data_IF_400082841375
#
_entry.id   IF_400082841375
#
_cell.length_a   1.000
_cell.length_b   1.000
_cell.length_c   1.000
_cell.angle_alpha   90.00
_cell.angle_beta   90.00
_cell.angle_gamma   90.00
#
_symmetry.space_group_name_H-M   'P 1'
#
loop_
_entity.id
_entity.type
_entity.pdbx_description
1 polymer ?
#
# COMPACT_ATOMS: atom_id res chain seq x y z
N UNK A 1 4.70 34.88 25.37
CA UNK A 1 4.16 33.56 24.50
C UNK A 1 4.30 33.01 23.18
N UNK A 2 5.76 32.36 23.27
CA UNK A 2 7.03 31.87 22.33
C UNK A 2 5.70 31.02 21.57
N UNK A 3 6.04 31.00 19.96
CA UNK A 3 5.42 30.67 18.92
C UNK A 3 6.26 29.18 18.79
N UNK A 4 5.97 28.12 19.40
CA UNK A 4 6.50 26.99 18.26
C UNK A 4 6.24 27.26 17.10
N UNK A 5 7.47 27.45 16.10
CA UNK A 5 7.19 27.16 14.52
C UNK A 5 7.45 25.95 14.33
N UNK A 6 6.62 25.49 13.10
CA UNK A 6 6.21 23.97 12.96
C UNK A 6 7.12 23.77 12.63
N UNK A 7 8.17 22.77 13.49
CA UNK A 7 9.66 21.87 13.26
C UNK A 7 9.39 21.08 11.89
N UNK A 8 10.15 21.40 10.60
CA UNK A 8 10.48 20.81 8.92
C UNK A 8 10.86 20.03 9.62
N UNK A 9 10.63 19.15 9.03
CA UNK A 9 11.09 17.22 9.17
C UNK A 9 12.28 17.66 7.90
N UNK A 10 13.42 17.24 8.30
CA UNK A 10 14.55 16.79 8.10
C UNK A 10 14.75 15.51 7.24
N UNK A 11 15.91 15.62 6.10
CA UNK A 11 16.20 15.09 4.74
C UNK A 11 16.74 13.54 5.59
N UNK A 12 16.91 12.75 4.52
CA UNK A 12 17.00 11.50 4.53
C UNK A 12 18.40 11.41 4.48
N UNK A 13 19.27 12.31 4.08
CA UNK A 13 20.65 12.62 4.18
C UNK A 13 21.19 12.71 6.02
N UNK A 14 20.14 13.52 6.52
CA UNK A 14 20.89 14.24 8.21
C UNK A 14 20.10 12.87 8.82
N UNK A 15 19.44 11.81 8.69
CA UNK A 15 19.04 11.01 9.32
C UNK A 15 20.03 10.04 10.49
N UNK A 16 19.87 9.65 11.91
CA UNK A 16 20.30 9.28 13.09
C UNK A 16 20.88 7.80 12.34
N UNK A 17 22.33 7.55 12.57
CA UNK A 17 22.71 6.44 11.73
C UNK A 17 22.18 5.07 12.36
N UNK A 18 21.51 5.19 13.45
CA UNK A 18 20.66 4.42 13.90
C UNK A 18 19.41 3.94 13.34
N UNK A 19 18.51 5.31 12.84
CA UNK A 19 17.65 4.59 11.75
C UNK A 19 17.54 4.17 10.58
N UNK A 20 18.56 4.43 9.76
CA UNK A 20 19.56 3.84 8.97
C UNK A 20 19.71 2.32 9.05
N UNK A 21 20.60 1.77 9.92
CA UNK A 21 20.60 0.88 10.06
C UNK A 21 19.25 -0.19 10.11
N UNK A 22 18.66 0.46 11.29
CA UNK A 22 17.35 -0.40 11.46
C UNK A 22 16.54 -0.73 10.42
N UNK A 23 16.17 -0.09 9.46
CA UNK A 23 15.88 -0.18 8.30
C UNK A 23 16.27 -1.26 7.68
N UNK A 24 18.13 -0.72 7.30
CA UNK A 24 18.45 -1.56 6.80
C UNK A 24 18.62 -3.42 7.14
N UNK A 25 18.04 -3.63 8.55
CA UNK A 25 18.48 -4.64 9.58
C UNK A 25 16.80 -5.43 9.01
N UNK A 26 15.66 -4.33 9.22
CA UNK A 26 14.69 -4.40 8.58
C UNK A 26 14.32 -5.44 7.28
N UNK A 27 14.78 -4.76 6.35
CA UNK A 27 14.68 -5.08 4.84
C UNK A 27 15.90 -6.27 4.60
N UNK A 28 16.56 -6.59 5.75
CA UNK A 28 17.84 -7.77 5.85
C UNK A 28 17.11 -8.92 6.48
N UNK A 29 16.32 -8.25 7.34
CA UNK A 29 15.38 -9.82 7.57
C UNK A 29 14.29 -9.86 7.12
N UNK A 30 13.35 -9.13 6.54
CA UNK A 30 12.26 -9.39 5.53
C UNK A 30 12.31 -10.14 4.09
N UNK A 31 13.67 -9.45 3.69
CA UNK A 31 14.42 -10.65 2.45
C UNK A 31 14.96 -12.17 2.98
N UNK A 32 15.23 -11.83 3.97
CA UNK A 32 15.36 -13.42 4.58
C UNK A 32 14.17 -14.64 5.10
N UNK A 33 13.00 -13.83 4.80
CA UNK A 33 11.82 -14.17 5.96
C UNK A 33 12.16 -14.84 7.04
N UNK A 34 12.31 -13.88 7.19
CA UNK A 34 12.37 -14.31 9.00
C UNK A 34 11.83 -13.04 10.08
N UNK A 35 10.76 -14.21 10.15
CA UNK A 35 10.04 -13.23 10.68
C UNK A 35 9.53 -12.82 12.23
N UNK A 36 10.60 -13.57 13.00
CA UNK A 36 11.08 -13.15 13.85
C UNK A 36 12.06 -11.88 14.00
N UNK A 37 12.90 -12.31 13.42
CA UNK A 37 13.84 -11.17 12.87
C UNK A 37 13.34 -9.24 12.72
N UNK A 38 12.25 -9.82 11.75
CA UNK A 38 11.72 -8.49 11.39
C UNK A 38 10.44 -7.60 12.90
N UNK A 39 10.15 -8.78 13.25
CA UNK A 39 9.34 -8.44 14.82
C UNK A 39 10.19 -8.47 15.70
N UNK A 40 11.67 -8.56 15.70
CA UNK A 40 12.31 -7.61 16.98
C UNK A 40 12.42 -6.43 17.06
N UNK A 41 12.36 -5.53 15.96
CA UNK A 41 11.70 -4.04 15.53
C UNK A 41 10.44 -3.69 15.78
N UNK A 42 9.66 -4.38 16.21
CA UNK A 42 8.14 -3.86 16.57
C UNK A 42 7.83 -3.82 18.25
N UNK A 43 7.96 -2.75 19.03
CA UNK A 43 7.64 -2.72 20.23
C UNK A 43 6.46 -3.75 20.53
N UNK A 44 6.43 -3.95 21.65
CA UNK A 44 5.41 -5.27 22.49
C UNK A 44 3.95 -4.35 22.33
N UNK A 45 3.48 -2.77 22.82
CA UNK A 45 2.58 -2.24 21.94
C UNK A 45 2.60 -1.58 21.11
N UNK A 46 2.76 -2.24 19.74
CA UNK A 46 2.76 -1.54 18.43
C UNK A 46 1.26 -1.82 17.86
N UNK A 47 1.10 -0.75 16.95
CA UNK A 47 0.11 -0.58 16.40
C UNK A 47 -0.01 0.25 15.41
N UNK A 48 -0.79 -0.40 14.07
CA UNK A 48 -0.96 -0.01 12.83
C UNK A 48 -2.30 0.76 12.54
N UNK A 49 -2.20 2.25 11.44
CA UNK A 49 -3.19 2.91 11.14
C UNK A 49 -4.98 1.75 10.94
N UNK A 50 -4.06 0.59 10.28
CA UNK A 50 -5.42 -0.13 9.98
C UNK A 50 -6.12 -1.45 10.91
N UNK A 51 -5.64 -1.17 12.46
CA UNK A 51 -5.83 -1.63 13.51
C UNK A 51 -4.64 -3.48 13.42
N UNK A 52 -3.79 -3.22 12.85
CA UNK A 52 -2.94 -4.18 12.84
C UNK A 52 -2.61 -4.11 14.52
N UNK A 53 -2.27 -5.24 15.44
CA UNK A 53 -1.25 -5.29 16.43
C UNK A 53 0.14 -6.15 16.47
N UNK A 54 0.90 -6.35 16.87
CA UNK A 54 2.47 -6.55 16.77
C UNK A 54 2.04 -7.98 16.10
N UNK A 55 1.07 -9.22 16.75
CA UNK A 55 1.26 -10.21 16.55
C UNK A 55 0.33 -10.54 15.37
N UNK A 56 -0.84 -10.04 14.64
CA UNK A 56 -1.31 -9.92 13.45
C UNK A 56 0.26 -9.46 12.36
N UNK A 57 -0.07 -8.31 12.65
CA UNK A 57 1.54 -8.22 11.96
C UNK A 57 2.53 -9.50 11.54
N UNK A 58 3.29 -9.77 12.51
CA UNK A 58 3.30 -11.19 12.17
C UNK A 58 3.28 -11.98 11.61
N UNK A 59 1.93 -12.50 11.57
CA UNK A 59 0.77 -13.37 11.01
C UNK A 59 0.48 -13.12 9.50
N UNK A 60 0.16 -11.84 9.35
CA UNK A 60 0.15 -11.34 7.70
C UNK A 60 1.36 -11.40 6.99
N UNK A 61 2.43 -11.34 7.49
CA UNK A 61 4.15 -10.79 6.95
C UNK A 61 4.33 -13.26 6.77
N UNK A 62 4.31 -13.69 7.57
CA UNK A 62 4.00 -14.89 6.91
C UNK A 62 2.95 -15.61 6.02
N UNK A 63 2.18 -15.68 6.35
CA UNK A 63 1.04 -15.78 4.94
C UNK A 63 1.39 -15.05 3.67
N UNK A 64 2.04 -14.15 3.86
CA UNK A 64 2.56 -13.49 2.24
C UNK A 64 3.44 -13.99 1.83
N UNK A 65 4.64 -14.65 2.94
CA UNK A 65 5.86 -15.25 2.24
C UNK A 65 5.43 -16.73 1.90
N UNK A 66 4.29 -17.32 2.12
CA UNK A 66 4.08 -18.56 2.02
C UNK A 66 3.43 -18.48 0.74
N UNK A 67 2.79 -17.46 0.57
CA UNK A 67 2.66 -16.76 -1.15
C UNK A 67 2.89 -16.73 -2.07
N UNK A 68 3.92 -15.84 -1.72
CA UNK A 68 5.40 -15.37 -2.42
C UNK A 68 6.81 -15.58 -2.00
N UNK A 69 7.25 -17.23 -2.38
CA UNK A 69 8.25 -17.42 -1.59
C UNK A 69 9.81 -16.55 -2.26
N UNK A 70 9.19 -15.85 -3.07
CA UNK A 70 10.45 -15.36 -3.94
C UNK A 70 10.09 -13.80 -3.77
N UNK A 71 10.68 -12.95 -2.88
CA UNK A 71 10.28 -11.84 -2.83
C UNK A 71 11.40 -11.02 -2.11
N UNK A 72 11.78 -9.68 -3.10
CA UNK A 72 12.49 -8.69 -2.39
C UNK A 72 12.13 -7.66 -1.61
N UNK A 73 12.59 -6.92 -0.76
CA UNK A 73 12.12 -5.67 -0.19
C UNK A 73 13.42 -4.54 -0.23
N UNK A 74 13.09 -3.44 -0.90
CA UNK A 74 13.99 -2.03 -0.33
C UNK A 74 13.46 -1.13 0.48
N UNK A 75 13.88 -0.41 1.27
CA UNK A 75 13.06 0.58 2.13
C UNK A 75 14.02 1.70 2.32
N UNK A 76 13.36 3.20 1.15
CA UNK A 76 13.97 4.12 1.09
C UNK A 76 13.26 5.24 1.95
N UNK A 77 14.29 5.60 3.07
CA UNK A 77 13.77 6.79 3.82
C UNK A 77 13.64 8.31 3.23
N UNK A 78 12.41 8.87 3.25
CA UNK A 78 12.27 9.96 2.44
C UNK A 78 12.29 11.40 3.45
N UNK A 79 11.47 10.90 4.73
CA UNK A 79 11.86 12.65 5.66
C UNK A 79 12.00 11.80 7.00
N UNK A 80 12.65 12.53 7.93
CA UNK A 80 12.48 12.58 9.31
C UNK A 80 12.65 13.30 10.35
N UNK A 81 11.73 12.99 11.48
CA UNK A 81 12.01 14.58 12.23
C UNK A 81 11.95 13.74 14.01
N UNK A 82 13.14 14.49 15.00
CA UNK A 82 12.35 14.23 16.55
C UNK A 82 11.21 14.60 16.81
N UNK A 83 10.29 14.12 17.65
CA UNK A 83 9.19 14.23 18.64
C UNK A 83 9.17 13.92 19.71
N UNK A 84 10.34 14.56 20.86
CA UNK A 84 10.87 14.17 22.22
C UNK A 84 11.62 13.31 21.96
N UNK A 85 11.45 12.53 22.74
CA UNK A 85 12.22 10.93 22.92
C UNK A 85 11.99 10.10 21.56
N UNK A 86 11.01 10.35 20.92
CA UNK A 86 11.12 9.83 19.25
C UNK A 86 11.68 10.12 18.16
N UNK A 87 11.09 9.46 17.50
CA UNK A 87 11.88 9.70 15.66
C UNK A 87 10.53 9.03 15.00
N UNK A 88 10.38 10.00 14.29
CA UNK A 88 8.71 10.26 13.05
C UNK A 88 9.68 10.18 11.59
N UNK A 89 9.30 8.79 11.30
CA UNK A 89 9.84 8.81 9.47
C UNK A 89 8.85 8.63 8.42
N UNK A 90 9.24 9.07 7.61
CA UNK A 90 8.15 8.96 6.35
C UNK A 90 9.29 8.12 5.16
N UNK A 91 8.57 7.04 5.38
CA UNK A 91 9.50 5.77 4.34
C UNK A 91 8.91 5.71 3.19
N UNK A 92 9.07 5.21 2.03
CA UNK A 92 9.02 4.23 0.42
C UNK A 92 9.13 3.15 0.94
N UNK A 93 8.85 1.87 0.79
CA UNK A 93 8.82 0.50 0.55
C UNK A 93 8.68 0.08 -0.79
N UNK A 94 9.62 -0.72 -1.15
CA UNK A 94 9.39 -1.85 -2.74
C UNK A 94 9.36 -2.78 -2.55
N UNK A 95 8.58 -3.23 -2.98
CA UNK A 95 8.39 -4.68 -2.81
C UNK A 95 8.16 -5.46 -4.39
N UNK A 96 8.85 -6.35 -4.74
CA UNK A 96 8.85 -7.05 -5.59
C UNK A 96 9.05 -8.97 -5.55
N UNK A 97 8.31 -9.61 -6.21
CA UNK A 97 8.01 -10.90 -5.74
C UNK A 97 7.62 -12.02 -7.29
N UNK A 98 8.19 -13.39 -7.06
CA UNK A 98 7.28 -14.20 -8.03
C UNK A 98 6.51 -15.08 -7.29
N UNK A 99 5.08 -15.90 -7.49
CA UNK A 99 4.54 -16.24 -7.46
C UNK A 99 4.68 -17.81 -7.90
N UNK A 100 4.87 -18.84 -7.34
CA UNK A 100 4.64 -19.86 -7.97
C UNK A 100 3.58 -20.58 -8.00
N UNK A 101 2.41 -20.25 -7.08
CA UNK A 101 1.40 -21.10 -6.22
C UNK A 101 0.49 -20.72 -7.79
N UNK A 102 -0.55 -22.29 -7.78
CA UNK A 102 -1.77 -22.41 -9.24
C UNK A 102 -0.97 -22.83 -10.15
N UNK A 103 -0.09 -22.84 -10.66
CA UNK A 103 0.59 -23.53 -12.07
C UNK A 103 1.06 -21.92 -12.66
N UNK A 104 0.17 -20.70 -12.71
CA UNK A 104 0.62 -19.42 -13.05
C UNK A 104 1.95 -18.97 -12.54
N UNK A 105 2.91 -18.23 -12.93
CA UNK A 105 3.81 -17.60 -12.75
C UNK A 105 3.59 -16.75 -12.96
N UNK A 106 3.10 -15.62 -11.35
CA UNK A 106 2.68 -14.60 -11.11
C UNK A 106 3.80 -13.57 -11.19
N UNK A 107 4.45 -12.47 -11.17
CA UNK A 107 5.25 -11.17 -11.08
C UNK A 107 4.46 -10.22 -10.17
N UNK A 108 4.82 -10.43 -8.57
CA UNK A 108 4.64 -9.19 -7.59
C UNK A 108 5.44 -7.80 -7.73
N UNK A 109 4.50 -6.31 -7.78
CA UNK A 109 5.43 -5.34 -7.58
C UNK A 109 4.50 -4.61 -6.87
N UNK A 110 5.22 -4.38 -5.94
CA UNK A 110 4.29 -3.39 -4.59
C UNK A 110 4.82 -2.26 -3.91
N UNK A 111 4.78 -0.75 -4.31
CA UNK A 111 5.37 0.48 -3.35
C UNK A 111 3.89 0.48 -2.39
N UNK A 112 4.69 0.74 -1.00
CA UNK A 112 4.17 0.98 0.31
C UNK A 112 4.98 2.89 0.64
N UNK A 113 3.85 3.36 0.86
CA UNK A 113 4.28 4.90 1.78
C UNK A 113 4.21 5.03 2.92
N UNK A 114 4.71 4.98 3.93
CA UNK A 114 4.56 4.42 5.38
C UNK A 114 5.44 5.92 6.03
N UNK A 115 4.34 5.91 7.59
CA UNK A 115 4.70 7.04 8.24
C UNK A 115 4.88 5.91 9.72
N UNK A 116 5.75 6.11 10.57
CA UNK A 116 6.35 5.09 11.40
C UNK A 116 7.18 5.64 12.68
N UNK A 117 6.65 5.69 13.50
CA UNK A 117 7.08 6.16 15.35
C UNK A 117 7.78 4.95 15.66
N UNK A 118 8.78 5.49 15.72
CA UNK A 118 10.13 4.76 16.74
C UNK A 118 10.62 5.50 17.62
N UNK A 119 10.57 4.43 19.22
CA UNK A 119 10.69 4.94 20.48
C UNK A 119 12.38 3.28 20.89
N UNK A 120 12.83 3.73 21.03
CA UNK A 120 14.18 3.26 21.66
C UNK A 120 14.36 2.03 20.58
N UNK A 121 14.58 2.50 19.27
CA UNK A 121 15.02 1.52 18.02
C UNK A 121 13.83 0.90 18.16
N UNK A 122 12.30 0.95 18.29
CA UNK A 122 11.57 0.08 17.89
C UNK A 122 10.24 0.91 17.31
N UNK A 123 9.96 0.06 16.47
CA UNK A 123 8.81 0.97 15.55
C UNK A 123 7.34 0.50 16.54
N UNK A 124 6.45 1.51 16.90
CA UNK A 124 5.36 1.74 18.13
C UNK A 124 4.20 1.89 17.67
N UNK A 125 4.36 2.83 16.31
CA UNK A 125 3.41 3.24 15.58
C UNK A 125 3.65 3.24 13.57
N UNK A 126 2.85 2.67 13.12
CA UNK A 126 2.67 2.89 11.44
C UNK A 126 1.59 2.93 10.68
N UNK A 127 1.92 4.14 10.21
CA UNK A 127 0.57 4.52 8.81
C UNK A 127 0.50 4.36 7.50
N UNK A 128 -0.19 3.71 6.97
CA UNK A 128 0.08 3.80 5.75
C UNK A 128 -0.39 4.63 4.53
N UNK A 129 0.53 5.31 4.20
CA UNK A 129 -0.29 6.98 3.45
C UNK A 129 -0.33 6.39 1.95
N UNK A 130 0.14 5.64 1.33
CA UNK A 130 -0.25 5.48 -0.48
C UNK A 130 0.19 3.68 -0.16
N UNK A 131 -0.47 3.46 -0.62
CA UNK A 131 -0.35 1.86 -1.35
C UNK A 131 -0.68 1.32 -2.72
N UNK A 132 0.26 0.94 -3.73
CA UNK A 132 0.15 0.50 -4.61
C UNK A 132 0.51 -0.92 -4.72
N UNK A 133 -0.12 -1.40 -5.57
CA UNK A 133 0.31 -3.44 -5.92
C UNK A 133 0.11 -3.66 -7.34
N UNK A 134 0.56 -4.42 -7.58
CA UNK A 134 0.35 -5.18 -9.32
C UNK A 134 0.56 -6.01 -9.53
N UNK A 135 0.11 -7.50 -9.93
CA UNK A 135 -0.18 -8.46 -10.22
C UNK A 135 0.08 -8.84 -11.65
N UNK A 136 0.65 -9.22 -12.33
CA UNK A 136 0.93 -9.97 -13.97
C UNK A 136 1.30 -10.73 -14.16
N UNK A 137 0.43 -11.41 -14.60
CA UNK A 137 0.79 -13.61 -14.83
C UNK A 137 0.26 -13.76 -16.35
N UNK A 138 1.01 -14.65 -16.68
CA UNK A 138 0.56 -15.24 -18.34
C UNK A 138 1.79 -14.64 -19.13
N UNK A 139 1.46 -15.26 -20.95
CA UNK A 139 2.19 -14.93 -21.69
C UNK A 139 1.87 -13.21 -22.59
N UNK A 140 1.00 -12.64 -21.79
CA UNK A 140 0.60 -11.51 -22.46
C UNK A 140 -0.15 -11.02 -21.48
N UNK A 141 -0.09 -10.55 -20.54
CA UNK A 141 -0.86 -9.51 -19.60
C UNK A 141 -0.99 -8.24 -19.87
N UNK A 142 -2.49 -7.87 -19.78
CA UNK A 142 -2.55 -6.36 -20.59
C UNK A 142 -1.83 -5.05 -19.44
N UNK A 143 -0.79 -4.12 -20.25
CA UNK A 143 -0.43 -2.84 -19.70
C UNK A 143 -1.85 -2.33 -19.33
N UNK A 144 -1.57 -1.84 -17.70
CA UNK A 144 -2.62 -1.19 -17.47
C UNK A 144 -2.58 0.13 -16.96
N UNK A 145 -3.13 1.71 -17.06
CA UNK A 145 -2.70 2.81 -16.80
C UNK A 145 -4.30 2.73 -15.35
N UNK A 146 -3.86 3.05 -14.21
CA UNK A 146 -4.69 3.27 -13.49
C UNK A 146 -5.05 5.03 -12.76
N UNK A 147 -6.30 5.55 -13.18
CA UNK A 147 -6.45 6.63 -12.70
C UNK A 147 -7.03 6.82 -11.25
N UNK A 148 -6.80 7.13 -9.89
CA UNK A 148 -7.19 6.87 -8.55
C UNK A 148 -6.98 8.22 -8.22
N UNK A 149 -8.02 8.95 -7.31
CA UNK A 149 -7.30 10.05 -6.20
C UNK A 149 -6.85 9.34 -4.99
N UNK A 150 -5.80 9.64 -4.79
CA UNK A 150 -4.78 8.94 -3.53
C UNK A 150 -5.96 9.46 -2.27
N UNK A 151 -6.61 10.50 -2.32
CA UNK A 151 -7.56 10.56 -1.24
C UNK A 151 -8.55 11.37 -1.39
N UNK A 152 -10.04 10.93 -0.68
CA UNK A 152 -11.15 11.91 -1.05
C UNK A 152 -11.85 12.17 0.39
N UNK A 153 -12.75 13.36 0.38
CA UNK A 153 -13.36 13.52 1.51
C UNK A 153 -14.87 12.14 1.69
N UNK A 154 -15.23 12.16 2.83
CA UNK A 154 -16.38 11.40 3.27
C UNK A 154 -17.34 11.97 2.20
N UNK A 155 -17.86 10.89 2.11
CA UNK A 155 -19.51 11.49 0.96
C UNK A 155 -18.72 11.87 0.00
N UNK A 156 -17.78 12.06 -0.92
CA UNK A 156 -17.46 12.51 -2.08
C UNK A 156 -17.67 11.71 -2.91
N UNK A 157 -17.92 12.15 -4.36
CA UNK A 157 -17.57 11.16 -5.42
C UNK A 157 -16.41 10.86 -5.81
N UNK A 158 -16.41 9.80 -6.56
CA UNK A 158 -14.86 9.53 -6.97
C UNK A 158 -14.83 8.92 -8.52
N UNK A 159 -13.97 8.65 -9.34
CA UNK A 159 -14.10 7.97 -10.34
C UNK A 159 -12.64 6.92 -10.21
N UNK A 160 -12.89 6.05 -10.68
CA UNK A 160 -11.64 4.82 -10.70
C UNK A 160 -11.70 4.32 -12.37
N UNK A 161 -10.52 4.93 -12.99
CA UNK A 161 -10.04 3.68 -14.16
C UNK A 161 -9.25 3.37 -14.09
N UNK A 162 -9.29 1.92 -15.34
CA UNK A 162 -8.21 1.03 -15.38
C UNK A 162 -8.49 1.07 -17.03
N UNK A 163 -7.65 1.38 -17.64
CA UNK A 163 -7.23 1.80 -19.09
C UNK A 163 -6.52 0.71 -19.23
N UNK A 164 -6.77 -0.33 -20.41
CA UNK A 164 -5.78 -1.31 -21.26
C UNK A 164 -5.32 -0.19 -22.15
N UNK A 165 -3.79 0.15 -22.61
CA UNK A 165 -3.24 0.49 -23.01
C UNK A 165 -2.82 0.02 -24.74
N UNK A 166 -3.19 -1.27 -24.56
CA UNK A 166 -3.15 -2.13 -26.10
C UNK A 166 -4.43 -1.78 -26.65
N UNK A 167 -4.57 -1.78 -27.62
CA UNK A 167 -5.72 -2.26 -28.57
C UNK A 167 -6.18 -3.45 -28.49
N UNK A 168 -7.28 -3.51 -28.25
CA UNK A 168 -8.27 -4.48 -28.28
C UNK A 168 -8.18 -5.70 -29.36
N UNK A 169 -8.62 -5.02 -30.34
CA UNK A 169 -8.79 -5.57 -32.20
C UNK A 169 -9.63 -6.58 -31.53
N UNK A 170 -9.38 -8.30 -31.82
CA UNK A 170 -10.73 -8.84 -31.82
C UNK A 170 -10.42 -9.68 -30.45
N UNK A 171 -9.48 -9.47 -29.64
CA UNK A 171 -9.48 -10.05 -28.32
C UNK A 171 -10.83 -9.56 -27.43
N UNK A 172 -11.29 -10.79 -26.45
CA UNK A 172 -12.15 -10.49 -25.63
C UNK A 172 -11.14 -9.87 -24.30
N UNK A 173 -11.55 -8.84 -23.59
CA UNK A 173 -10.81 -8.11 -22.42
C UNK A 173 -12.49 -8.45 -21.25
N UNK A 174 -11.62 -9.49 -20.22
CA UNK A 174 -12.65 -9.86 -18.91
C UNK A 174 -12.31 -8.71 -17.71
N UNK A 175 -12.77 -8.42 -17.17
CA UNK A 175 -12.43 -7.77 -15.55
C UNK A 175 -13.92 -7.30 -15.35
N UNK A 176 -12.78 -6.94 -14.10
CA UNK A 176 -14.15 -6.51 -12.78
C UNK A 176 -13.41 -5.08 -11.55
N UNK A 177 -13.93 -4.47 -11.02
CA UNK A 177 -13.54 -3.57 -10.54
C UNK A 177 -14.27 -3.71 -8.69
N UNK A 178 -13.19 -3.75 -7.49
CA UNK A 178 -13.57 -4.50 -6.64
C UNK A 178 -13.24 -2.95 -5.70
N UNK A 179 -14.08 -2.96 -4.72
CA UNK A 179 -13.75 -1.91 -3.57
C UNK A 179 -14.35 -2.56 -2.56
N UNK A 180 -13.14 -2.41 -1.35
CA UNK A 180 -13.10 -2.90 -0.17
C UNK A 180 -12.51 -2.08 0.60
N UNK A 181 -13.08 -2.32 2.19
CA UNK A 181 -12.80 -1.74 3.13
C UNK A 181 -11.32 -2.51 4.04
N UNK A 182 -10.38 -1.70 4.09
CA UNK A 182 -9.25 -2.47 4.59
C UNK A 182 -9.51 -3.02 6.25
N UNK A 183 -9.02 -4.00 6.61
CA UNK A 183 -8.82 -4.71 7.85
C UNK A 183 -8.52 -5.62 7.91
N UNK A 184 -7.68 -5.61 9.16
CA UNK A 184 -6.48 -6.92 9.71
C UNK A 184 -6.99 -8.47 9.03
N UNK A 185 -8.25 -8.77 8.93
CA UNK A 185 -8.54 -9.84 8.14
C UNK A 185 -8.32 -9.77 6.72
N UNK A 186 -8.39 -8.86 6.25
CA UNK A 186 -8.47 -8.55 4.90
C UNK A 186 -7.17 -8.83 4.19
N UNK A 187 -5.75 -8.29 5.18
CA UNK A 187 -4.41 -8.62 4.42
C UNK A 187 -4.49 -10.34 4.26
N UNK A 188 -4.99 -11.01 5.28
CA UNK A 188 -4.50 -12.42 5.32
C UNK A 188 -5.39 -13.64 4.23
N UNK A 189 -6.34 -12.45 3.97
CA UNK A 189 -8.02 -13.19 3.04
C UNK A 189 -8.90 -12.54 1.67
N UNK A 190 -7.93 -12.61 0.60
CA UNK A 190 -8.60 -11.45 -0.68
C UNK A 190 -10.11 -12.31 -0.29
N UNK A 191 -10.86 -10.92 -1.67
CA UNK A 191 -12.38 -11.49 -1.96
C UNK A 191 -11.94 -12.31 -2.63
N UNK A 192 -13.31 -13.41 -3.19
CA UNK A 192 -13.65 -13.87 -4.56
C UNK A 192 -14.02 -12.74 -5.17
N UNK A 193 -13.76 -12.58 -6.68
CA UNK A 193 -14.33 -11.83 -7.24
C UNK A 193 -15.10 -12.72 -8.93
N UNK A 194 -16.24 -12.21 -9.06
CA UNK A 194 -16.63 -12.45 -10.72
C UNK A 194 -16.56 -11.72 -11.74
N UNK A 195 -15.87 -12.10 -12.85
CA UNK A 195 -15.46 -11.43 -14.29
C UNK A 195 -16.66 -10.95 -14.90
N UNK A 196 -16.54 -9.92 -15.32
CA UNK A 196 -17.21 -9.50 -16.83
C UNK A 196 -17.21 -9.38 -17.99
N UNK A 197 -17.76 -9.40 -18.74
CA UNK A 197 -16.66 -9.32 -20.40
C UNK A 197 -17.21 -7.72 -20.40
N UNK A 198 -16.23 -7.00 -20.92
CA UNK A 198 -15.53 -5.35 -20.77
C UNK A 198 -16.27 -5.44 -22.37
N UNK A 199 -16.74 -4.43 -22.68
CA UNK A 199 -17.19 -3.75 -24.02
C UNK A 199 -16.18 -2.67 -24.98
N UNK A 200 -15.38 -2.31 -23.65
CA UNK A 200 -14.15 -1.50 -24.47
C UNK A 200 -12.92 -1.79 -23.47
N UNK A 201 -11.70 -0.77 -23.80
CA UNK A 201 -10.42 -1.46 -23.41
C UNK A 201 -10.12 -0.98 -21.81
N UNK A 202 -11.22 -1.31 -21.06
CA UNK A 202 -10.72 -1.13 -19.91
C UNK A 202 -12.07 -0.87 -18.92
N UNK A 203 -11.91 -0.43 -17.76
CA UNK A 203 -13.21 -0.61 -16.59
C UNK A 203 -12.69 1.14 -16.45
N UNK A 204 -14.09 1.83 -16.22
CA UNK A 204 -14.74 2.56 -15.43
C UNK A 204 -15.35 2.43 -14.12
N UNK A 205 -15.50 3.05 -13.22
CA UNK A 205 -16.26 3.04 -12.15
C UNK A 205 -16.54 3.87 -11.43
N UNK A 206 -17.77 4.91 -11.25
CA UNK A 206 -17.61 5.86 -10.39
C UNK A 206 -18.34 5.12 -8.93
N UNK A 207 -17.78 5.56 -7.73
CA UNK A 207 -17.85 5.32 -6.62
C UNK A 207 -18.10 6.59 -5.36
N UNK A 208 -18.62 6.60 -4.47
CA UNK A 208 -18.85 7.31 -3.60
C UNK A 208 -18.27 7.05 -2.23
N UNK A 209 -17.19 8.15 -1.59
CA UNK A 209 -17.08 7.96 -0.75
C UNK A 209 -17.69 7.49 1.02
N UNK A 210 -17.16 6.77 1.43
CA UNK A 210 -18.23 6.38 2.82
C UNK A 210 -18.73 7.90 3.41
N UNK A 211 -19.43 7.60 4.05
CA UNK A 211 -20.10 8.74 5.59
C UNK A 211 -19.18 9.04 6.95
N UNK A 212 -18.00 7.66 7.25
CA UNK A 212 -17.17 7.77 7.68
C UNK A 212 -15.41 7.66 7.58
N UNK A 213 -14.75 8.44 7.94
CA UNK A 213 -13.39 8.06 7.93
C UNK A 213 -12.75 6.90 7.71
N UNK A 214 -12.28 6.23 6.59
CA UNK A 214 -11.71 4.83 6.35
C UNK A 214 -10.85 4.88 5.66
N UNK A 215 -10.09 3.56 5.48
CA UNK A 215 -9.14 3.22 4.29
C UNK A 215 -10.05 2.38 3.46
N UNK A 216 -9.99 2.36 1.84
CA UNK A 216 -10.12 1.54 1.18
C UNK A 216 -9.29 0.93 0.52
N UNK A 217 -9.48 -0.40 -0.46
CA UNK A 217 -9.01 -0.90 -1.26
C UNK A 217 -9.51 -0.76 -2.78
N UNK A 218 -9.42 -0.08 -3.66
CA UNK A 218 -9.58 -0.50 -5.64
C UNK A 218 -8.83 -1.04 -5.95
N UNK A 219 -9.51 -1.81 -6.53
CA UNK A 219 -9.16 -2.78 -6.90
C UNK A 219 -9.53 -2.98 -8.48
N UNK A 220 -8.35 -3.39 -9.44
CA UNK A 220 -8.68 -4.39 -10.70
C UNK A 220 -8.36 -5.37 -11.10
N UNK A 221 -8.87 -6.31 -11.37
CA UNK A 221 -8.40 -7.30 -12.26
C UNK A 221 -8.48 -7.32 -13.76
N UNK A 222 -8.02 -7.73 -14.75
CA UNK A 222 -8.30 -7.48 -15.91
C UNK A 222 -7.75 -8.63 -16.64
N UNK A 223 -8.40 -9.28 -17.15
CA UNK A 223 -8.08 -10.59 -18.16
C UNK A 223 -8.22 -10.48 -19.96
N UNK A 224 -6.86 -10.58 -20.12
CA UNK A 224 -7.08 -10.50 -22.05
C UNK A 224 -6.03 -11.88 -22.60
N UNK A 225 -6.40 -12.83 -23.34
CA UNK A 225 -6.15 -13.61 -24.04
C UNK A 225 -5.58 -14.29 -22.99
N UNK A 226 -4.13 -15.24 -22.73
CA UNK A 226 -3.43 -15.92 -21.97
C UNK A 226 -2.74 -15.07 -21.10
N UNK A 227 -2.93 -13.57 -20.24
CA UNK A 227 -2.63 -13.05 -19.27
C UNK A 227 -3.74 -12.40 -18.51
N UNK A 228 -3.00 -11.64 -17.34
CA UNK A 228 -4.01 -11.79 -16.03
C UNK A 228 -3.18 -10.19 -15.62
N UNK A 229 -3.25 -9.07 -15.23
CA UNK A 229 -3.42 -7.95 -14.35
C UNK A 229 -4.26 -7.44 -13.02
N UNK A 230 -3.96 -7.89 -12.26
CA UNK A 230 -4.37 -7.57 -10.78
C UNK A 230 -3.77 -6.04 -10.33
N UNK A 231 -4.13 -4.81 -10.50
CA UNK A 231 -3.94 -3.84 -9.66
C UNK A 231 -4.46 -3.49 -8.23
N UNK A 232 -4.14 -3.18 -7.32
CA UNK A 232 -4.48 -2.69 -6.02
C UNK A 232 -4.32 -1.57 -5.87
N UNK A 233 -5.13 -0.18 -5.38
CA UNK A 233 -4.70 1.15 -5.06
C UNK A 233 -5.48 1.12 -3.43
N UNK A 234 -4.52 1.67 -2.59
CA UNK A 234 -5.38 2.31 -1.45
C UNK A 234 -6.18 3.24 -1.57
N UNK A 235 -7.40 4.05 -1.30
CA UNK A 235 -7.71 4.93 -1.30
C UNK A 235 -8.05 5.65 -0.05
N UNK A 236 -7.91 6.70 0.63
CA UNK A 236 -7.78 7.44 1.54
C UNK A 236 -9.31 8.26 2.31
N UNK A 237 -10.27 7.95 3.00
CA UNK A 237 -11.50 8.83 2.71
C UNK A 237 -11.16 9.17 4.16
N UNK A 238 -10.72 11.00 4.20
CA UNK A 238 -10.61 11.67 5.44
C UNK A 238 -11.84 12.11 5.28
N UNK A 239 -12.27 13.19 6.60
CA UNK A 239 -12.90 14.36 6.91
C UNK A 239 -12.62 15.12 6.11
N UNK A 240 -14.02 15.80 5.56
CA UNK A 240 -13.84 16.82 4.53
C UNK A 240 -13.39 18.42 5.07
N UNK A 241 -11.87 18.19 5.32
CA UNK A 241 -11.19 19.53 5.62
C UNK A 241 -11.66 20.80 4.79
N UNK A 242 -12.80 21.40 5.73
CA UNK A 242 -12.46 23.16 4.63
C UNK A 242 -11.53 23.81 4.48
N UNK A 243 -10.58 23.63 2.95
CA UNK A 243 -9.24 24.00 3.37
C UNK A 243 -8.83 25.43 3.89
N UNK A 244 -8.02 25.79 5.07
CA UNK A 244 -7.63 26.51 4.96
C UNK A 244 -8.09 28.13 4.37
N UNK A 245 -8.74 28.72 4.88
CA UNK A 245 -9.08 30.06 4.40
C UNK A 245 -8.26 31.06 5.29
N UNK A 246 -7.11 31.39 4.70
CA UNK A 246 -5.88 32.33 4.68
C UNK A 246 -7.30 33.40 5.04
N UNK A 247 -7.11 33.57 6.42
CA UNK A 247 -7.24 35.47 6.33
C UNK A 247 -6.09 36.12 6.16
N UNK A 248 -6.38 36.97 4.56
CA UNK A 248 -5.55 38.07 4.76
C UNK A 248 -6.05 39.28 5.94
N UNK A 249 -5.10 39.38 6.31
CA UNK A 249 -5.00 41.06 7.17
C UNK A 249 -3.34 41.34 6.86
#
# INVERSE_FOLDING_TARGET
MASADPVKAETAETAPPALKEALSQIDAAANRRDASGVMQFYGNNFKNGDGLNRSAMEEVLKKFWEHYPQLNYRTELQSWQNEGNAIVAETITYITGSDSSNGMKGKLESTLRSRQRYEGQKIVYSEILAEASQIVSGSNPPTVQVNLPEQVSVNQPFAFDAIVKEPLGNDMLLGTAIEEPITPERYSQPSDFELELLPGGGLFKEGKAPVTKENRWISAVLIRANGMTTITRRLLVVDGGRGSRSSSQ
#
